data_IF_573275078739
#
_entry.id   IF_573275078739
#
_cell.length_a   1.000
_cell.length_b   1.000
_cell.length_c   1.000
_cell.angle_alpha   90.00
_cell.angle_beta   90.00
_cell.angle_gamma   90.00
#
_symmetry.space_group_name_H-M   'P 1'
#
loop_
_entity.id
_entity.type
_entity.pdbx_description
1 polymer ?
#
# COMPACT_ATOMS: atom_id res chain seq x y z
N UNK A 1 49.46 70.38 23.79
CA UNK A 1 49.21 68.92 23.45
C UNK A 1 49.54 67.76 23.85
N UNK A 2 49.02 66.84 24.61
CA UNK A 2 49.32 65.66 25.43
C UNK A 2 48.05 64.49 25.03
N UNK A 3 49.19 63.29 24.78
CA UNK A 3 48.65 62.72 23.65
C UNK A 3 47.43 61.35 23.82
N UNK A 4 46.55 60.92 22.72
CA UNK A 4 45.48 59.96 22.78
C UNK A 4 45.74 58.74 23.34
N UNK A 5 45.56 58.14 24.90
CA UNK A 5 45.21 56.85 25.44
C UNK A 5 43.91 55.76 24.49
N UNK A 6 44.71 54.89 24.11
CA UNK A 6 43.51 53.82 23.30
C UNK A 6 43.28 52.87 24.75
N UNK A 7 42.03 52.80 24.35
CA UNK A 7 41.70 51.79 25.44
C UNK A 7 41.53 50.26 24.80
N UNK A 8 41.97 49.13 25.41
CA UNK A 8 41.78 47.91 25.26
C UNK A 8 40.63 46.96 25.06
N UNK A 9 40.13 46.33 23.84
CA UNK A 9 39.12 45.24 23.73
C UNK A 9 39.17 44.09 24.82
N UNK A 10 37.58 44.22 25.36
CA UNK A 10 37.25 43.27 26.00
C UNK A 10 37.11 41.83 25.31
N UNK A 11 37.69 41.02 25.22
CA UNK A 11 37.40 39.74 24.92
C UNK A 11 36.02 39.19 25.45
N UNK A 12 34.91 38.61 25.04
CA UNK A 12 33.74 37.99 25.53
C UNK A 12 34.25 36.10 25.69
N UNK A 13 34.28 35.84 26.79
CA UNK A 13 34.13 34.07 27.22
C UNK A 13 33.03 33.95 27.06
N UNK A 14 32.52 33.14 25.71
CA UNK A 14 31.69 31.99 25.59
C UNK A 14 32.16 30.59 26.02
N UNK A 15 31.15 30.28 27.17
CA UNK A 15 31.18 29.04 28.16
C UNK A 15 30.25 28.25 27.36
N UNK A 16 30.61 27.30 26.62
CA UNK A 16 30.18 25.91 25.86
C UNK A 16 29.39 25.21 27.31
N UNK A 17 28.74 25.40 27.83
CA UNK A 17 28.01 23.89 28.32
C UNK A 17 27.16 22.91 27.26
N UNK A 18 28.09 21.90 27.57
CA UNK A 18 27.72 20.67 26.71
C UNK A 18 26.96 20.03 27.64
N UNK A 19 25.49 19.82 26.91
CA UNK A 19 24.24 19.42 27.13
C UNK A 19 24.60 17.82 27.40
N UNK A 20 24.24 17.30 28.15
CA UNK A 20 24.75 15.87 27.95
C UNK A 20 22.97 15.54 28.31
N UNK A 21 23.36 14.91 27.21
CA UNK A 21 22.03 13.88 26.55
C UNK A 21 21.84 12.80 27.41
N UNK A 22 20.48 12.29 27.65
CA UNK A 22 20.64 11.36 28.74
C UNK A 22 20.33 10.22 27.72
N UNK A 23 21.86 9.38 28.09
CA UNK A 23 22.19 7.90 27.65
C UNK A 23 20.21 7.38 28.02
N UNK A 24 20.21 6.90 27.15
CA UNK A 24 19.10 5.41 27.17
C UNK A 24 17.82 5.54 26.81
N UNK A 25 17.42 6.57 26.20
CA UNK A 25 16.33 7.03 25.73
C UNK A 25 16.02 5.97 23.97
N UNK A 26 15.43 4.90 25.02
CA UNK A 26 14.46 3.70 23.96
C UNK A 26 13.81 4.21 22.74
N UNK A 27 14.47 4.60 21.63
CA UNK A 27 14.38 4.93 20.08
C UNK A 27 12.46 4.16 20.13
N UNK A 28 11.71 4.79 20.54
CA UNK A 28 10.21 3.44 20.56
C UNK A 28 9.98 3.74 18.54
N UNK A 29 9.65 2.75 17.94
CA UNK A 29 9.50 2.29 16.85
C UNK A 29 8.22 1.48 16.80
N UNK A 30 7.90 2.34 15.32
CA UNK A 30 6.19 1.51 15.42
C UNK A 30 6.43 -0.10 15.10
N UNK A 31 5.09 -0.72 15.40
CA UNK A 31 4.69 -2.61 14.89
C UNK A 31 3.58 -2.30 13.75
N UNK A 32 3.75 -2.60 12.53
CA UNK A 32 2.41 -3.35 11.62
C UNK A 32 1.58 -4.03 12.76
N UNK A 33 0.04 -3.97 12.64
CA UNK A 33 -0.90 -4.95 12.81
C UNK A 33 -1.14 -5.82 11.39
N UNK A 34 -0.54 -7.04 11.60
CA UNK A 34 -0.82 -8.24 10.50
C UNK A 34 -2.06 -8.70 10.56
N UNK A 35 -2.51 -9.00 9.41
CA UNK A 35 -3.53 -10.05 9.11
C UNK A 35 -3.19 -11.28 9.71
N UNK A 36 -4.15 -11.97 10.45
CA UNK A 36 -3.67 -13.38 11.14
C UNK A 36 -3.95 -14.41 9.93
N UNK A 37 -4.55 -13.68 8.69
CA UNK A 37 -5.22 -15.12 8.19
C UNK A 37 -3.37 -15.51 6.72
N UNK A 38 -3.49 -16.95 6.52
CA UNK A 38 -2.33 -17.12 5.81
C UNK A 38 -1.91 -16.72 4.48
N UNK A 39 -1.08 -17.00 3.97
CA UNK A 39 -1.09 -16.61 2.38
C UNK A 39 -0.86 -14.56 2.10
N UNK A 40 -1.69 -14.30 1.40
CA UNK A 40 -1.85 -12.80 0.85
C UNK A 40 -3.21 -12.37 1.17
N UNK A 41 -3.88 -11.90 2.25
CA UNK A 41 -4.93 -12.17 2.51
C UNK A 41 -5.92 -10.74 2.32
N UNK A 42 -4.78 -9.69 2.14
CA UNK A 42 -4.97 -8.19 1.75
C UNK A 42 -4.58 -7.58 0.65
N UNK A 43 -4.55 -5.95 0.22
CA UNK A 43 -4.03 -5.31 0.15
C UNK A 43 -2.41 -5.04 0.27
N UNK A 44 -1.54 -5.51 -0.18
CA UNK A 44 -0.44 -5.44 -0.20
C UNK A 44 0.22 -6.18 0.64
N UNK A 45 -0.30 -7.25 1.35
CA UNK A 45 -0.27 -8.73 1.83
C UNK A 45 -0.22 -8.72 3.50
N UNK A 46 0.01 -9.45 4.31
CA UNK A 46 -0.75 -9.40 5.68
C UNK A 46 -0.38 -8.06 6.23
N UNK A 47 0.97 -7.47 6.18
CA UNK A 47 0.75 -6.06 6.94
C UNK A 47 1.01 -4.64 5.88
N UNK A 48 0.39 -5.06 4.64
CA UNK A 48 -0.01 -4.05 3.75
C UNK A 48 0.94 -2.89 3.46
N UNK A 49 2.47 -3.53 3.68
CA UNK A 49 3.87 -3.15 3.36
C UNK A 49 4.12 -3.61 2.18
N UNK A 50 3.49 -4.42 1.44
CA UNK A 50 4.00 -4.77 0.05
C UNK A 50 5.87 -5.70 0.35
N UNK A 51 5.99 -6.36 1.58
CA UNK A 51 6.73 -7.60 2.05
C UNK A 51 6.53 -8.94 1.95
N UNK A 52 6.53 -9.40 0.99
CA UNK A 52 6.47 -11.23 0.59
C UNK A 52 7.39 -11.40 1.63
N UNK A 53 7.35 -12.46 2.85
CA UNK A 53 8.41 -13.13 3.84
C UNK A 53 8.82 -14.60 3.08
N UNK A 54 8.46 -14.88 1.69
CA UNK A 54 8.97 -15.97 1.31
C UNK A 54 10.56 -16.16 0.98
N UNK A 55 11.06 -17.58 1.21
CA UNK A 55 12.09 -17.37 0.77
C UNK A 55 12.71 -18.28 -0.20
N UNK A 56 13.90 -18.61 -1.16
CA UNK A 56 14.16 -19.88 -2.20
C UNK A 56 13.58 -19.45 -3.41
N UNK A 57 12.91 -18.14 -3.52
CA UNK A 57 12.29 -17.56 -4.72
C UNK A 57 13.70 -16.98 -5.53
N UNK A 58 13.22 -17.21 -7.33
CA UNK A 58 14.64 -17.25 -8.08
C UNK A 58 15.23 -16.14 -8.19
N UNK A 59 16.20 -16.24 -8.22
CA UNK A 59 17.42 -14.41 -7.86
C UNK A 59 17.17 -13.95 -9.02
N UNK A 60 17.34 -14.67 -10.30
CA UNK A 60 16.81 -13.81 -11.33
C UNK A 60 15.73 -14.89 -12.67
N UNK A 61 15.18 -13.57 -13.59
CA UNK A 61 14.32 -14.50 -14.33
C UNK A 61 15.65 -15.28 -16.12
N UNK A 62 15.16 -16.55 -16.39
CA UNK A 62 15.39 -16.55 -17.67
C UNK A 62 14.86 -15.20 -18.58
N UNK A 63 15.51 -15.29 -20.18
CA UNK A 63 14.58 -15.02 -21.11
C UNK A 63 13.29 -15.23 -20.94
N UNK A 64 12.23 -13.87 -21.24
CA UNK A 64 11.02 -14.55 -21.43
C UNK A 64 10.19 -14.88 -19.98
N UNK A 65 11.15 -14.42 -18.96
CA UNK A 65 10.28 -14.63 -17.61
C UNK A 65 10.23 -15.96 -17.26
N UNK A 66 9.79 -15.91 -15.82
CA UNK A 66 9.61 -17.14 -14.96
C UNK A 66 8.71 -18.03 -15.87
N UNK A 67 8.74 -19.49 -15.37
CA UNK A 67 7.71 -20.39 -16.10
C UNK A 67 5.77 -19.86 -15.96
N UNK A 68 5.43 -19.44 -17.25
CA UNK A 68 4.07 -19.88 -16.90
C UNK A 68 3.52 -20.43 -16.23
N UNK A 69 2.80 -20.38 -15.41
CA UNK A 69 1.43 -22.16 -14.72
C UNK A 69 0.47 -22.17 -15.77
N UNK A 70 -0.41 -20.75 -15.46
CA UNK A 70 -1.83 -20.67 -16.31
C UNK A 70 -1.64 -19.42 -16.36
N UNK A 71 -2.95 -18.75 -17.20
CA UNK A 71 -3.89 -17.84 -17.69
C UNK A 71 -4.78 -17.78 -17.45
N UNK A 72 -5.97 -17.44 -16.46
CA UNK A 72 -7.08 -16.80 -16.52
C UNK A 72 -7.81 -15.32 -17.10
N UNK A 73 -8.73 -15.77 -17.57
CA UNK A 73 -9.30 -14.30 -18.94
C UNK A 73 -11.03 -14.56 -18.05
N UNK A 74 -11.44 -13.33 -18.74
CA UNK A 74 -12.51 -13.15 -18.54
C UNK A 74 -13.19 -12.78 -17.09
N UNK A 75 -12.16 -11.67 -16.43
CA UNK A 75 -12.30 -11.50 -14.65
C UNK A 75 -12.59 -10.33 -14.32
N UNK A 76 -12.80 -9.31 -16.00
CA UNK A 76 -13.21 -8.34 -16.10
C UNK A 76 -12.73 -7.31 -15.67
N UNK A 77 -12.95 -5.79 -16.26
CA UNK A 77 -11.96 -4.82 -16.34
C UNK A 77 -11.46 -4.30 -15.40
N UNK A 78 -10.23 -3.85 -14.93
CA UNK A 78 -10.09 -3.72 -13.57
C UNK A 78 -8.59 -3.90 -13.37
N UNK A 79 -7.86 -3.06 -11.91
CA UNK A 79 -6.59 -2.82 -11.42
C UNK A 79 -6.66 -3.75 -10.09
N UNK A 80 -7.45 -4.01 -9.40
CA UNK A 80 -7.17 -4.59 -8.11
C UNK A 80 -6.33 -6.06 -7.95
N UNK A 81 -5.89 -6.13 -7.77
CA UNK A 81 -3.95 -6.82 -6.81
C UNK A 81 -5.58 -8.32 -6.51
N UNK A 82 -4.97 -9.33 -7.03
CA UNK A 82 -5.86 -10.52 -6.40
C UNK A 82 -5.55 -10.27 -4.94
N UNK A 83 -5.72 -11.34 -4.24
CA UNK A 83 -5.81 -11.76 -3.07
C UNK A 83 -5.66 -13.43 -2.84
N UNK A 84 -4.64 -14.25 -2.17
CA UNK A 84 -4.35 -15.37 -2.02
C UNK A 84 -4.28 -15.88 -0.65
N UNK A 85 -5.64 -16.22 -0.41
CA UNK A 85 -5.61 -17.15 1.44
C UNK A 85 -6.45 -18.68 1.21
N UNK A 86 -6.59 -19.17 2.00
CA UNK A 86 -7.02 -20.29 2.19
C UNK A 86 -7.11 -21.29 0.74
N UNK A 87 -6.17 -21.14 0.31
CA UNK A 87 -6.34 -21.92 -1.17
C UNK A 87 -7.50 -21.47 -2.10
N UNK A 88 -7.78 -19.98 -2.30
CA UNK A 88 -8.75 -19.49 -3.25
C UNK A 88 -7.55 -17.85 -3.57
N UNK A 89 -8.14 -17.38 -4.92
CA UNK A 89 -7.77 -16.38 -5.47
C UNK A 89 -8.84 -15.47 -5.31
N UNK A 90 -9.06 -14.03 -4.35
CA UNK A 90 -10.04 -13.63 -4.85
C UNK A 90 -9.14 -12.07 -5.78
N UNK A 91 -10.17 -12.00 -6.57
CA UNK A 91 -10.30 -10.66 -7.29
C UNK A 91 -11.54 -10.01 -7.54
N UNK A 92 -11.90 -8.72 -8.18
CA UNK A 92 -12.80 -7.84 -8.37
C UNK A 92 -12.60 -7.17 -10.01
N UNK A 93 -13.25 -7.21 -10.67
CA UNK A 93 -13.21 -7.20 -12.00
C UNK A 93 -14.97 -6.43 -12.52
N UNK A 94 -14.62 -5.74 -13.24
CA UNK A 94 -15.97 -4.83 -14.16
C UNK A 94 -16.40 -5.59 -15.18
N UNK A 95 -17.91 -6.54 -15.03
CA UNK A 95 -18.02 -6.86 -16.24
C UNK A 95 -19.76 -6.52 -16.65
N UNK A 96 -19.78 -5.62 -17.66
CA UNK A 96 -20.70 -5.60 -18.45
C UNK A 96 -21.12 -3.83 -18.00
N UNK A 97 -22.04 -4.04 -16.89
CA UNK A 97 -22.82 -2.72 -15.98
C UNK A 97 -22.28 -3.12 -14.96
N UNK A 98 -21.62 -3.79 -14.15
CA UNK A 98 -21.20 -4.35 -12.54
C UNK A 98 -19.82 -4.37 -12.42
N UNK A 99 -19.64 -3.86 -11.36
CA UNK A 99 -18.55 -4.24 -10.43
C UNK A 99 -18.67 -5.96 -9.74
N UNK A 100 -17.58 -6.83 -10.38
CA UNK A 100 -17.71 -8.22 -10.02
C UNK A 100 -16.45 -8.69 -9.05
N UNK A 101 -16.70 -9.43 -7.77
CA UNK A 101 -15.74 -10.36 -7.00
C UNK A 101 -15.65 -11.60 -7.86
N UNK A 102 -14.79 -12.33 -7.80
CA UNK A 102 -14.52 -13.06 -8.36
C UNK A 102 -14.18 -14.30 -7.49
N UNK A 103 -13.96 -15.05 -7.07
CA UNK A 103 -13.54 -16.36 -6.14
C UNK A 103 -12.98 -17.28 -7.33
N UNK A 104 -11.61 -17.54 -7.50
CA UNK A 104 -10.90 -18.74 -8.05
C UNK A 104 -10.54 -20.30 -7.34
N UNK A 105 -10.10 -21.04 -7.71
CA UNK A 105 -8.81 -21.97 -7.23
C UNK A 105 -7.84 -21.67 -7.25
N UNK A 106 -6.84 -22.64 -6.91
CA UNK A 106 -5.25 -21.72 -7.25
C UNK A 106 -4.78 -22.46 -8.89
N UNK A 107 -5.52 -22.89 -9.65
CA UNK A 107 -5.45 -23.33 -10.95
C UNK A 107 -6.23 -22.41 -11.57
N UNK A 108 -6.59 -21.03 -11.27
CA UNK A 108 -7.11 -19.84 -11.72
C UNK A 108 -8.64 -20.34 -12.25
N UNK A 109 -9.21 -21.42 -11.82
CA UNK A 109 -10.43 -21.38 -12.87
C UNK A 109 -11.42 -21.05 -11.59
N UNK A 110 -13.00 -20.53 -12.19
CA UNK A 110 -13.61 -19.97 -11.26
C UNK A 110 -14.41 -20.86 -10.42
N UNK A 111 -14.57 -20.29 -8.96
CA UNK A 111 -15.67 -21.18 -8.15
C UNK A 111 -16.66 -20.59 -8.14
N UNK A 112 -16.71 -18.97 -7.90
CA UNK A 112 -18.28 -18.27 -7.57
C UNK A 112 -17.82 -16.84 -7.99
N UNK A 113 -18.81 -16.40 -8.09
CA UNK A 113 -18.70 -14.79 -8.56
C UNK A 113 -19.96 -13.64 -8.49
N UNK A 114 -19.86 -12.82 -7.66
CA UNK A 114 -20.77 -12.35 -7.33
C UNK A 114 -20.76 -10.65 -7.46
N UNK A 115 -21.79 -9.89 -8.68
CA UNK A 115 -22.17 -8.60 -8.27
C UNK A 115 -21.62 -7.63 -7.02
N UNK A 116 -21.45 -6.67 -7.39
CA UNK A 116 -21.16 -5.71 -5.85
C UNK A 116 -21.56 -4.24 -6.56
N UNK A 117 -22.58 -4.07 -6.88
CA UNK A 117 -22.98 -2.92 -7.06
C UNK A 117 -22.62 -2.37 -9.04
N UNK A 118 -22.69 -1.32 -9.35
CA UNK A 118 -22.45 -0.93 -10.52
C UNK A 118 -21.06 -0.79 -11.04
N UNK A 119 -20.40 -0.84 -11.80
CA UNK A 119 -19.07 -0.74 -12.71
C UNK A 119 -18.91 0.58 -12.59
N UNK A 120 -17.58 1.03 -12.57
CA UNK A 120 -16.81 2.50 -12.61
C UNK A 120 -16.87 2.50 -14.26
N UNK A 121 -18.06 3.67 -14.96
CA UNK A 121 -17.83 3.59 -16.42
C UNK A 121 -17.25 4.87 -16.77
N UNK A 122 -16.89 5.98 -15.82
CA UNK A 122 -16.31 7.22 -15.99
C UNK A 122 -14.93 7.43 -16.60
N UNK A 123 -14.00 7.94 -16.02
CA UNK A 123 -12.35 8.62 -16.67
C UNK A 123 -11.77 7.01 -15.76
N UNK A 124 -11.21 6.20 -16.80
CA UNK A 124 -10.04 5.34 -16.63
C UNK A 124 -11.24 4.20 -15.37
N UNK A 125 -12.54 3.01 -16.52
CA UNK A 125 -13.00 2.36 -16.43
C UNK A 125 -12.47 1.52 -15.94
N UNK A 126 -13.24 0.54 -14.91
CA UNK A 126 -12.76 -0.74 -14.36
C UNK A 126 -12.77 -0.79 -12.36
N UNK A 127 -12.67 -1.93 -12.18
CA UNK A 127 -12.84 -2.26 -10.60
C UNK A 127 -10.82 -2.20 -10.38
N UNK A 128 -10.88 -1.37 -9.06
CA UNK A 128 -9.65 -0.65 -8.58
C UNK A 128 -9.25 -1.61 -6.87
N UNK A 129 -10.50 -1.59 -5.87
CA UNK A 129 -10.13 -2.27 -5.16
C UNK A 129 -9.56 -3.44 -4.79
N UNK A 130 -8.69 -4.04 -4.15
CA UNK A 130 -8.26 -5.32 -4.20
C UNK A 130 -9.25 -5.96 -2.98
N UNK A 131 -9.82 -7.08 -2.86
CA UNK A 131 -10.64 -7.46 -1.49
C UNK A 131 -9.60 -7.94 -0.21
N UNK A 132 -10.48 -8.17 1.04
CA UNK A 132 -10.10 -8.22 2.08
C UNK A 132 -10.86 -9.58 2.75
N UNK A 133 -9.87 -10.67 3.39
CA UNK A 133 -10.56 -11.90 3.81
C UNK A 133 -10.27 -11.82 4.97
N UNK A 134 -11.61 -12.33 5.89
CA UNK A 134 -11.00 -12.55 7.50
C UNK A 134 -12.22 -13.86 7.95
N UNK A 135 -11.85 -14.64 8.73
CA UNK A 135 -12.80 -15.56 9.46
C UNK A 135 -13.54 -16.03 8.58
N UNK A 136 -13.35 -16.22 7.10
CA UNK A 136 -14.16 -16.79 6.21
C UNK A 136 -15.21 -15.72 5.60
N UNK A 137 -14.94 -14.43 5.87
CA UNK A 137 -15.82 -13.29 5.06
C UNK A 137 -14.84 -12.53 4.28
N UNK A 138 -15.34 -12.19 3.11
CA UNK A 138 -14.27 -11.13 1.96
C UNK A 138 -15.54 -9.75 1.76
N UNK A 139 -14.33 -8.90 1.95
CA UNK A 139 -14.91 -7.18 1.96
C UNK A 139 -14.58 -7.04 0.98
N UNK A 140 -14.88 -6.10 -0.13
CA UNK A 140 -14.93 -5.55 -1.01
C UNK A 140 -15.12 -4.20 -1.58
N UNK A 141 -14.62 -2.61 -1.87
CA UNK A 141 -15.45 -1.78 -1.95
C UNK A 141 -15.30 -1.24 -3.50
N UNK A 142 -16.53 -1.16 -3.99
CA UNK A 142 -16.59 -0.26 -5.39
C UNK A 142 -16.29 1.25 -5.32
N UNK A 143 -16.02 1.58 -6.70
CA UNK A 143 -15.90 2.45 -6.77
C UNK A 143 -17.03 4.19 -6.61
N UNK A 144 -18.36 3.54 -6.26
CA UNK A 144 -19.13 4.44 -5.72
C UNK A 144 -19.76 4.18 -4.66
N UNK A 145 -18.52 3.63 -3.65
CA UNK A 145 -18.85 3.69 -2.12
C UNK A 145 -19.60 2.15 -1.81
N UNK A 146 -20.21 1.29 -2.85
CA UNK A 146 -20.87 0.22 -2.28
C UNK A 146 -19.71 -0.98 -1.06
N UNK A 147 -19.64 -0.86 -0.30
CA UNK A 147 -19.11 -1.86 0.53
C UNK A 147 -19.76 -3.25 0.62
N UNK A 148 -19.07 -4.54 0.24
CA UNK A 148 -19.78 -5.55 0.57
C UNK A 148 -18.87 -6.76 1.52
N UNK A 149 -20.06 -7.35 2.50
CA UNK A 149 -19.32 -8.63 2.90
C UNK A 149 -19.72 -9.86 2.43
N UNK A 150 -19.48 -10.16 1.72
CA UNK A 150 -19.32 -11.79 1.20
C UNK A 150 -19.13 -13.40 2.23
N UNK A 151 -20.15 -14.48 1.74
CA UNK A 151 -19.35 -15.57 2.24
C UNK A 151 -18.09 -16.23 1.55
N UNK A 152 -16.92 -16.44 2.26
CA UNK A 152 -16.06 -17.00 1.07
C UNK A 152 -15.83 -17.93 0.22
N UNK A 153 -16.42 -19.21 0.92
CA UNK A 153 -17.21 -20.22 0.51
C UNK A 153 -17.94 -19.99 -0.99
N UNK A 154 -19.18 -19.57 -0.46
CA UNK A 154 -20.11 -19.80 -1.25
C UNK A 154 -20.47 -18.28 -2.20
N UNK A 155 -19.75 -17.26 -2.01
CA UNK A 155 -19.67 -15.96 -2.54
C UNK A 155 -21.01 -15.72 -2.19
N UNK A 156 -22.00 -16.11 -1.43
CA UNK A 156 -23.16 -14.75 -0.64
C UNK A 156 -22.95 -13.86 -0.37
N UNK A 157 -23.93 -13.11 -0.56
CA UNK A 157 -24.12 -11.67 0.38
C UNK A 157 -24.38 -11.67 1.44
N UNK A 158 -23.24 -11.15 2.69
CA UNK A 158 -24.15 -11.51 4.09
C UNK A 158 -24.76 -9.95 4.23
N UNK A 159 -23.95 -8.84 3.90
CA UNK A 159 -24.59 -7.65 4.36
C UNK A 159 -23.56 -6.15 2.90
N UNK A 160 -24.49 -5.86 2.71
CA UNK A 160 -23.78 -4.56 1.74
C UNK A 160 -24.39 -3.25 2.72
N UNK A 161 -23.51 -2.04 2.41
CA UNK A 161 -24.01 -0.58 2.76
C UNK A 161 -23.36 0.37 1.79
N UNK A 162 -23.45 1.77 1.63
CA UNK A 162 -22.98 2.95 0.54
C UNK A 162 -22.48 3.63 2.13
N UNK A 163 -21.57 3.43 1.93
CA UNK A 163 -20.78 4.47 2.76
C UNK A 163 -21.11 6.09 2.24
N UNK A 164 -20.93 5.90 1.06
CA UNK A 164 -21.26 7.88 0.52
C UNK A 164 -22.34 8.44 1.61
N UNK A 165 -23.55 7.44 1.08
CA UNK A 165 -24.58 7.67 1.70
C UNK A 165 -25.14 7.91 3.41
N UNK A 166 -24.24 6.94 4.05
CA UNK A 166 -24.54 6.97 5.56
C UNK A 166 -23.74 7.75 6.03
N UNK A 167 -22.51 8.29 5.57
CA UNK A 167 -21.65 8.94 6.39
C UNK A 167 -21.47 10.56 5.29
N UNK A 168 -22.43 10.82 4.62
CA UNK A 168 -22.58 11.98 4.09
C UNK A 168 -21.25 12.10 2.98
N UNK A 169 -20.99 11.61 2.55
CA UNK A 169 -19.73 11.07 1.40
C UNK A 169 -20.03 11.60 0.08
N UNK A 170 -18.91 11.95 -0.87
CA UNK A 170 -19.57 11.86 -2.10
C UNK A 170 -18.52 10.73 -3.14
N UNK A 171 -18.83 10.77 -4.13
CA UNK A 171 -18.42 9.97 -4.94
C UNK A 171 -17.25 11.33 -6.08
N UNK A 172 -15.50 10.77 -5.77
CA UNK A 172 -14.76 11.32 -6.38
C UNK A 172 -14.48 11.21 -7.49
N UNK A 173 -13.43 12.32 -8.17
CA UNK A 173 -13.15 12.39 -9.44
C UNK A 173 -13.13 10.85 -10.65
N UNK A 174 -12.46 10.25 -9.90
CA UNK A 174 -12.30 8.85 -10.36
C UNK A 174 -12.52 7.43 -9.62
N UNK A 175 -13.74 7.69 -9.09
CA UNK A 175 -14.45 6.70 -8.07
C UNK A 175 -13.48 6.39 -7.22
N UNK A 176 -13.86 5.51 -5.76
CA UNK A 176 -13.00 5.06 -4.71
C UNK A 176 -12.19 3.87 -5.06
N UNK A 177 -11.11 4.01 -4.35
CA UNK A 177 -9.95 2.96 -4.74
C UNK A 177 -9.45 2.29 -3.25
N UNK A 178 -9.74 2.76 -2.47
CA UNK A 178 -9.54 2.31 -0.76
C UNK A 178 -9.90 0.55 -0.97
N UNK A 179 -8.27 -0.27 -0.57
CA UNK A 179 -8.63 -1.78 -0.41
C UNK A 179 -8.93 -1.31 1.35
N UNK A 180 -10.29 -2.15 1.88
CA UNK A 180 -10.69 -1.98 2.75
C UNK A 180 -9.70 -3.07 3.79
N UNK A 181 -9.32 -2.41 5.27
CA UNK A 181 -9.07 -2.92 6.31
C UNK A 181 -9.37 -3.58 7.47
N UNK A 182 -8.93 -4.87 7.94
CA UNK A 182 -10.14 -5.65 8.75
C UNK A 182 -9.43 -5.46 9.96
N UNK A 183 -9.55 -4.76 10.67
CA UNK A 183 -8.99 -5.28 12.44
C UNK A 183 -10.29 -5.91 13.44
N UNK A 184 -9.43 -6.74 13.55
CA UNK A 184 -10.34 -7.81 14.58
C UNK A 184 -12.10 -7.89 14.38
N UNK A 185 -12.65 -7.37 15.24
CA UNK A 185 -14.43 -6.93 14.67
C UNK A 185 -14.69 -6.23 14.20
N UNK A 186 -13.90 -4.82 13.49
CA UNK A 186 -14.12 -4.02 12.74
C UNK A 186 -13.58 -3.55 11.25
N UNK A 187 -14.23 -3.29 10.53
CA UNK A 187 -14.11 -3.09 9.26
C UNK A 187 -13.77 -1.53 9.14
N UNK A 188 -12.42 -1.36 8.48
CA UNK A 188 -12.53 0.51 8.40
C UNK A 188 -12.69 1.02 7.14
N UNK A 189 -13.07 1.73 6.88
CA UNK A 189 -13.50 2.71 5.80
C UNK A 189 -13.84 4.19 5.94
N UNK A 190 -13.22 4.87 4.59
CA UNK A 190 -12.34 6.07 4.71
C UNK A 190 -13.38 7.23 3.84
N UNK A 191 -14.58 7.08 4.03
CA UNK A 191 -15.77 7.97 3.64
C UNK A 191 -15.50 9.51 2.89
N UNK A 192 -15.08 9.83 3.73
CA UNK A 192 -14.51 11.48 4.00
C UNK A 192 -15.34 12.28 3.83
N UNK A 193 -16.63 12.19 5.04
CA UNK A 193 -17.75 12.67 4.86
C UNK A 193 -18.24 13.37 6.44
N UNK A 194 -19.40 14.27 6.00
CA UNK A 194 -19.97 15.07 6.99
C UNK A 194 -20.50 14.65 8.48
N UNK A 195 -20.38 13.00 8.34
CA UNK A 195 -20.59 11.93 9.12
C UNK A 195 -19.41 11.47 9.91
N UNK A 196 -18.50 12.18 8.99
CA UNK A 196 -16.41 11.56 10.16
C UNK A 196 -16.19 11.24 8.66
N UNK A 197 -14.72 11.44 9.11
CA UNK A 197 -13.48 11.04 7.82
C UNK A 197 -13.49 9.73 7.40
N UNK A 198 -12.99 9.26 8.66
CA UNK A 198 -13.16 7.51 9.12
C UNK A 198 -13.92 7.51 9.41
N UNK A 199 -13.99 5.50 9.38
CA UNK A 199 -15.00 5.27 10.27
C UNK A 199 -14.62 3.47 10.22
N UNK A 200 -15.26 2.65 11.73
CA UNK A 200 -15.27 1.68 11.99
C UNK A 200 -16.51 1.13 11.40
N UNK A 201 -16.74 0.09 11.13
CA UNK A 201 -17.89 -0.93 11.17
C UNK A 201 -17.65 -1.83 11.57
N UNK A 202 -18.35 -2.92 12.01
CA UNK A 202 -18.88 -3.78 12.74
C UNK A 202 -18.61 -5.02 11.46
N UNK A 203 -17.85 -5.38 11.23
CA UNK A 203 -17.53 -6.81 10.22
C UNK A 203 -18.30 -7.83 9.70
N UNK A 204 -18.90 -8.05 10.94
CA UNK A 204 -20.60 -9.04 10.71
C UNK A 204 -21.81 -8.98 10.01
N UNK A 205 -21.63 -7.21 10.45
CA UNK A 205 -23.31 -6.91 10.25
C UNK A 205 -23.23 -5.60 9.41
N UNK A 206 -22.34 -5.17 9.49
CA UNK A 206 -21.82 -3.81 8.47
C UNK A 206 -22.11 -2.28 9.42
N UNK A 207 -22.48 -2.76 10.53
CA UNK A 207 -23.17 -1.75 11.86
C UNK A 207 -22.01 -0.25 11.99
N UNK A 208 -22.48 0.76 12.35
CA UNK A 208 -21.39 1.74 12.58
C UNK A 208 -21.12 1.08 13.87
N UNK A 209 -19.63 1.25 14.24
CA UNK A 209 -19.22 0.97 15.45
C UNK A 209 -18.38 2.37 16.28
N UNK A 210 -17.62 3.03 15.23
CA UNK A 210 -17.32 4.69 16.02
C UNK A 210 -16.88 4.78 14.49
N UNK A 211 -17.32 6.42 14.73
CA UNK A 211 -16.80 7.53 13.28
C UNK A 211 -15.61 8.72 14.06
N UNK A 212 -14.63 9.05 13.01
CA UNK A 212 -14.14 9.76 13.69
C UNK A 212 -14.73 11.53 13.23
N UNK A 213 -14.13 12.73 13.77
CA UNK A 213 -14.52 13.84 13.15
C UNK A 213 -14.47 13.52 12.02
N UNK A 214 -15.90 14.97 11.56
CA UNK A 214 -16.07 14.95 10.22
C UNK A 214 -14.39 16.28 9.88
N UNK A 215 -14.29 16.47 8.91
CA UNK A 215 -13.05 17.77 8.82
C UNK A 215 -13.85 18.37 7.46
N UNK A 216 -14.34 19.73 7.87
CA UNK A 216 -14.89 20.35 6.58
C UNK A 216 -14.19 20.83 4.92
N UNK A 217 -14.33 20.32 4.20
CA UNK A 217 -13.86 20.61 3.06
C UNK A 217 -12.89 19.50 2.55
N UNK A 218 -12.77 18.71 3.38
CA UNK A 218 -12.49 17.44 2.53
C UNK A 218 -13.10 15.87 2.38
N UNK A 219 -12.68 15.38 1.33
CA UNK A 219 -13.52 13.96 0.42
C UNK A 219 -12.76 12.88 0.88
N UNK A 220 -13.26 11.64 0.75
CA UNK A 220 -12.42 10.58 0.34
C UNK A 220 -11.16 10.92 -0.97
N UNK A 221 -10.39 9.68 -0.23
CA UNK A 221 -9.07 9.66 -1.06
C UNK A 221 -9.29 8.56 -1.96
N UNK A 222 -8.12 8.27 -2.68
CA UNK A 222 -7.69 6.57 -3.44
C UNK A 222 -6.90 5.74 -2.24
N UNK A 223 -6.41 6.68 -1.36
CA UNK A 223 -5.83 6.03 -0.04
C UNK A 223 -5.87 4.98 0.56
N UNK A 224 -5.17 3.78 0.93
CA UNK A 224 -5.89 2.58 1.65
C UNK A 224 -5.27 2.69 3.09
N UNK A 225 -5.62 2.29 4.23
CA UNK A 225 -5.09 2.79 5.12
C UNK A 225 -4.05 1.64 5.99
N UNK A 226 -3.50 2.02 6.96
CA UNK A 226 -2.17 1.36 8.24
C UNK A 226 -2.76 1.49 9.12
N UNK A 227 -2.13 0.19 9.73
CA UNK A 227 -2.67 0.09 11.55
C UNK A 227 -1.20 -0.50 12.07
N UNK A 228 -0.66 0.28 13.27
CA UNK A 228 -0.04 0.12 13.30
C UNK A 228 0.44 0.07 15.24
N UNK A 229 1.29 -0.44 15.82
CA UNK A 229 1.59 0.00 17.69
C UNK A 229 2.16 1.12 17.54
N UNK A 230 2.71 2.22 18.04
CA UNK A 230 3.35 2.78 18.43
C UNK A 230 3.03 3.69 19.54
N UNK A 231 4.24 3.19 20.91
CA UNK A 231 4.04 4.26 22.29
C UNK A 231 2.95 3.32 22.68
N UNK A 232 2.53 1.99 23.00
CA UNK A 232 1.66 1.40 23.31
C UNK A 232 -0.10 1.60 22.21
N UNK A 233 0.00 2.87 21.74
CA UNK A 233 -0.99 3.05 21.09
C UNK A 233 -1.34 2.14 19.71
N UNK A 234 -2.76 1.93 19.42
CA UNK A 234 -2.69 1.63 18.27
C UNK A 234 -3.47 2.66 16.89
N UNK A 235 -2.50 3.04 15.89
CA UNK A 235 -2.65 4.37 14.91
C UNK A 235 -3.30 3.61 14.03
N UNK A 236 -4.17 4.19 13.51
CA UNK A 236 -4.71 3.75 12.05
C UNK A 236 -4.32 5.26 11.22
N UNK A 237 -3.29 4.97 10.00
CA UNK A 237 -3.42 6.16 9.47
C UNK A 237 -3.57 6.33 8.27
N UNK A 238 -4.07 7.36 7.44
CA UNK A 238 -4.74 7.37 6.03
C UNK A 238 -4.55 8.72 5.27
N UNK A 239 -4.99 8.78 4.14
CA UNK A 239 -5.03 10.03 3.47
C UNK A 239 -6.75 10.66 3.08
N UNK A 240 -6.59 11.72 3.36
CA UNK A 240 -8.35 12.46 2.84
C UNK A 240 -7.51 13.32 1.29
N UNK A 241 -8.67 13.82 1.19
CA UNK A 241 -8.09 14.53 -0.43
C UNK A 241 -7.13 15.30 -0.19
N UNK A 242 -6.94 16.15 1.35
CA UNK A 242 -6.15 17.30 1.55
C UNK A 242 -5.05 16.76 2.32
N UNK A 243 -5.00 16.12 2.83
CA UNK A 243 -4.81 15.78 4.41
C UNK A 243 -3.88 14.40 4.83
N UNK A 244 -2.55 14.32 5.22
CA UNK A 244 -2.74 12.74 5.82
C UNK A 244 -2.74 12.91 7.61
N UNK A 245 -3.40 11.94 7.84
CA UNK A 245 -4.42 11.78 9.29
C UNK A 245 -3.74 10.78 9.75
N UNK A 246 -4.06 10.42 11.59
CA UNK A 246 -3.90 9.84 11.82
C UNK A 246 -5.19 9.50 12.96
N UNK A 247 -5.15 8.80 13.51
CA UNK A 247 -6.70 8.40 14.16
C UNK A 247 -6.55 7.19 15.13
N UNK A 248 -6.69 7.26 16.50
CA UNK A 248 -6.97 6.11 17.18
C UNK A 248 -7.68 5.07 16.99
N UNK A 249 -7.21 3.81 16.48
CA UNK A 249 -7.67 2.39 15.83
C UNK A 249 -9.06 2.27 16.70
N UNK A 250 -8.98 2.19 17.88
CA UNK A 250 -9.68 1.56 18.75
C UNK A 250 -11.60 2.99 18.75
N UNK A 251 -11.08 3.87 19.10
CA UNK A 251 -12.34 5.04 19.43
C UNK A 251 -12.40 5.59 18.28
N UNK A 252 -11.49 5.92 17.02
CA UNK A 252 -11.48 6.89 16.14
C UNK A 252 -11.31 8.42 16.33
N UNK A 253 -10.72 8.61 17.38
CA UNK A 253 -10.59 9.63 17.95
C UNK A 253 -9.44 10.31 17.01
N UNK A 254 -10.04 11.20 16.75
CA UNK A 254 -8.14 12.45 16.08
C UNK A 254 -7.11 11.97 16.53
N UNK A 255 -6.07 11.72 15.87
CA UNK A 255 -4.84 12.05 17.08
C UNK A 255 -3.93 13.08 16.40
N UNK A 256 -4.03 13.42 15.30
CA UNK A 256 -3.02 14.39 14.37
C UNK A 256 -3.20 14.61 12.74
N UNK A 257 -3.25 15.18 12.43
CA UNK A 257 -3.45 15.79 10.84
C UNK A 257 -2.57 16.98 10.15
N UNK A 258 -1.84 16.24 8.92
CA UNK A 258 -1.24 17.42 8.08
C UNK A 258 -1.51 17.85 6.69
N UNK A 259 -1.10 18.79 6.06
CA UNK A 259 -1.70 18.99 5.19
C UNK A 259 -0.86 18.51 4.16
N UNK A 260 -1.74 18.28 2.85
CA UNK A 260 -0.86 17.92 1.69
C UNK A 260 -2.00 17.88 0.66
N UNK A 261 -2.23 19.28 0.32
CA UNK A 261 -3.23 19.70 -1.08
C UNK A 261 -2.68 19.32 -1.90
N UNK A 262 -2.57 18.11 -2.71
CA UNK A 262 -2.51 18.22 -4.22
C UNK A 262 -3.25 18.73 -5.34
N UNK A 263 -2.70 19.22 -6.55
CA UNK A 263 -3.79 19.41 -7.80
C UNK A 263 -5.17 19.33 -8.13
N UNK A 264 -4.68 17.83 -8.07
CA UNK A 264 -6.12 16.66 -8.42
C UNK A 264 -6.76 16.18 -7.14
N UNK A 265 -6.52 16.52 -5.93
CA UNK A 265 -7.04 15.60 -5.04
C UNK A 265 -6.62 14.46 -4.89
N UNK A 266 -5.67 13.89 -4.76
CA UNK A 266 -4.87 12.12 -5.53
C UNK A 266 -3.92 12.16 -5.05
N UNK A 267 -4.19 11.59 -3.25
CA UNK A 267 -3.19 10.79 -2.49
C UNK A 267 -3.47 9.48 -2.47
N UNK A 268 -2.89 8.97 -3.46
CA UNK A 268 -3.44 7.31 -3.94
C UNK A 268 -2.32 6.46 -3.11
N UNK A 269 -1.46 6.85 -2.64
CA UNK A 269 -0.22 5.91 -2.20
C UNK A 269 -0.59 5.40 -0.72
N UNK A 270 -0.74 4.27 -0.65
CA UNK A 270 -0.69 3.57 0.88
C UNK A 270 0.75 4.23 2.25
N UNK A 271 -0.03 5.11 2.75
CA UNK A 271 1.07 5.19 3.39
C UNK A 271 2.52 4.16 4.36
N UNK A 272 3.38 4.72 4.45
CA UNK A 272 4.09 3.25 4.77
C UNK A 272 4.83 3.73 6.11
N UNK A 273 4.99 2.76 7.22
CA UNK A 273 5.35 2.48 8.66
C UNK A 273 7.09 3.24 8.36
N UNK A 274 7.59 3.73 8.81
CA UNK A 274 8.93 4.28 8.55
C UNK A 274 9.22 4.81 10.19
N UNK A 275 9.95 3.60 11.48
CA UNK A 275 10.37 3.99 12.32
C UNK A 275 9.49 4.16 13.67
N UNK A 276 9.33 5.14 13.64
CA UNK A 276 8.13 6.63 14.68
C UNK A 276 7.32 7.32 14.18
N UNK A 277 7.11 6.84 12.58
CA UNK A 277 6.21 7.46 11.92
C UNK A 277 6.33 6.77 10.22
N UNK A 278 5.97 8.17 9.41
CA UNK A 278 5.11 7.62 8.09
C UNK A 278 5.49 8.37 7.06
N UNK A 279 5.52 7.28 5.98
CA UNK A 279 6.34 8.08 4.84
C UNK A 279 5.03 8.05 4.23
N UNK A 280 4.79 8.98 3.52
CA UNK A 280 3.36 9.55 2.23
C UNK A 280 4.39 10.31 1.04
N UNK A 281 3.85 9.41 -0.13
CA UNK A 281 4.48 10.17 -1.29
C UNK A 281 2.90 10.42 -1.89
N UNK A 282 2.99 11.67 -3.09
CA UNK A 282 2.12 11.93 -3.99
C UNK A 282 2.70 12.97 -5.06
N UNK A 283 1.98 13.17 -5.94
CA UNK A 283 2.45 13.86 -7.46
C UNK A 283 1.83 15.26 -6.98
N UNK A 284 2.58 16.11 -7.84
CA UNK A 284 2.16 17.45 -8.05
C UNK A 284 2.56 18.59 -7.28
N UNK A 285 3.49 18.29 -7.16
CA UNK A 285 4.54 19.18 -5.69
C UNK A 285 4.56 19.15 -4.61
N UNK A 286 4.39 17.56 -3.98
CA UNK A 286 4.64 17.25 -2.57
C UNK A 286 5.68 16.37 -2.51
N UNK A 287 5.78 15.68 -3.78
CA UNK A 287 6.68 14.72 -3.80
C UNK A 287 7.01 13.47 -2.34
N UNK A 288 7.53 13.54 -1.41
CA UNK A 288 7.85 12.13 -0.74
C UNK A 288 7.36 13.10 0.76
N UNK A 289 7.16 12.51 1.73
CA UNK A 289 7.62 13.03 3.11
C UNK A 289 7.32 12.23 4.29
N UNK A 290 8.40 12.31 5.18
CA UNK A 290 8.50 11.31 6.48
C UNK A 290 7.51 12.40 7.49
N UNK A 291 6.34 12.08 8.42
CA UNK A 291 5.65 12.67 9.36
C UNK A 291 6.45 11.46 10.47
N UNK A 292 6.96 12.59 11.69
CA UNK A 292 7.53 11.91 12.82
C UNK A 292 6.30 12.02 13.64
N UNK A 293 5.71 11.21 14.43
CA UNK A 293 4.71 11.10 15.80
C UNK A 293 5.50 11.01 16.37
N UNK A 294 4.74 12.08 17.25
CA UNK A 294 5.27 12.88 18.47
C UNK A 294 4.26 11.92 19.99
N UNK A 295 4.69 12.27 21.17
CA UNK A 295 3.69 11.96 22.16
C UNK A 295 2.65 10.39 21.81
N UNK A 296 3.38 9.90 21.50
CA UNK A 296 2.80 8.53 20.90
C UNK A 296 2.10 8.11 22.32
N UNK A 297 3.05 7.83 23.11
CA UNK A 297 1.99 7.81 24.16
C UNK A 297 1.37 8.46 25.47
N UNK A 298 1.26 10.11 25.15
CA UNK A 298 0.44 10.65 25.58
C UNK A 298 -1.11 11.23 24.61
N UNK A 299 -1.90 11.52 25.57
CA UNK A 299 -3.23 12.07 25.48
C UNK A 299 -3.53 12.67 23.99
N UNK A 300 -2.25 13.32 24.15
CA UNK A 300 -2.56 14.32 22.57
C UNK A 300 -1.37 13.90 21.90
N UNK A 301 -1.43 13.08 20.68
CA UNK A 301 -0.40 12.39 19.98
C UNK A 301 -0.33 13.83 18.88
N UNK A 302 1.02 14.31 18.16
CA UNK A 302 1.01 15.07 17.46
C UNK A 302 2.27 14.22 16.07
N UNK A 303 2.00 15.02 14.50
CA UNK A 303 2.79 14.66 13.63
C UNK A 303 3.54 15.89 13.57
N UNK A 304 4.93 15.96 13.55
CA UNK A 304 5.76 17.12 12.47
C UNK A 304 6.46 16.27 11.24
N UNK A 305 6.68 17.00 10.37
CA UNK A 305 7.29 17.13 9.30
C UNK A 305 8.54 16.83 9.36
N UNK A 306 9.16 15.60 9.04
CA UNK A 306 10.91 15.15 9.52
C UNK A 306 11.69 15.38 8.15
N UNK A 307 11.82 15.00 7.48
CA UNK A 307 11.86 15.26 6.38
C UNK A 307 10.81 15.31 4.90
N UNK A 308 11.95 15.60 3.50
CA UNK A 308 10.96 15.54 2.42
C UNK A 308 11.83 14.94 1.36
N UNK A 309 11.80 14.60 0.29
CA UNK A 309 12.40 13.43 -0.84
C UNK A 309 11.45 14.03 -2.33
N UNK A 310 12.68 13.81 -3.39
CA UNK A 310 11.60 14.28 -4.62
C UNK A 310 10.71 12.78 -5.03
N UNK A 311 10.49 12.18 -4.60
CA UNK A 311 9.99 10.50 -4.97
C UNK A 311 8.26 11.00 -4.93
N UNK A 312 7.87 11.05 -6.04
CA UNK A 312 6.42 11.57 -5.95
C UNK A 312 5.38 10.62 -6.74
N UNK A 313 5.60 9.74 -6.56
CA UNK A 313 4.75 8.57 -7.02
C UNK A 313 3.12 8.43 -6.80
N UNK A 314 2.52 8.38 -8.03
CA UNK A 314 1.01 8.30 -8.02
C UNK A 314 0.26 6.80 -7.84
N UNK A 315 0.46 6.09 -8.84
CA UNK A 315 0.00 4.55 -8.92
C UNK A 315 1.35 3.88 -8.56
N UNK A 316 1.28 3.04 -8.30
CA UNK A 316 2.04 1.68 -7.79
C UNK A 316 3.19 1.14 -6.21
N UNK A 317 2.56 2.76 -5.63
CA UNK A 317 3.15 2.27 -4.37
C UNK A 317 4.58 2.57 -4.32
N UNK A 318 5.20 1.87 -2.54
CA UNK A 318 5.85 1.95 -2.15
C UNK A 318 6.76 1.22 -1.38
N UNK A 319 7.71 0.86 -1.10
CA UNK A 319 7.83 -0.70 0.06
C UNK A 319 8.87 0.44 0.41
N UNK A 320 9.80 -0.30 2.45
CA UNK A 320 10.70 0.30 2.82
C UNK A 320 11.32 -1.07 3.48
N UNK A 321 12.72 -1.31 2.76
CA UNK A 321 13.10 -2.49 3.39
C UNK A 321 14.52 -1.97 3.92
N UNK A 322 15.13 -2.20 4.97
CA UNK A 322 16.37 -2.15 5.55
C UNK A 322 17.24 -0.73 5.51
N UNK A 323 15.57 0.03 6.36
CA UNK A 323 16.33 1.63 5.68
C UNK A 323 16.09 2.35 4.75
N UNK A 324 16.03 1.98 3.44
CA UNK A 324 15.85 2.04 1.99
C UNK A 324 14.04 2.10 1.87
N UNK A 325 13.67 3.20 1.32
CA UNK A 325 12.49 3.05 0.56
C UNK A 325 12.55 3.17 -1.09
N UNK A 326 12.44 2.43 -1.50
CA UNK A 326 11.83 2.01 -3.34
C UNK A 326 10.50 2.78 -3.87
N UNK A 327 10.73 2.72 -4.57
CA UNK A 327 9.58 3.46 -5.62
C UNK A 327 9.49 4.11 -7.04
N UNK A 328 9.25 4.59 -7.71
CA UNK A 328 9.28 4.93 -8.92
C UNK A 328 8.23 6.25 -8.92
N UNK A 329 8.59 7.46 -9.69
CA UNK A 329 8.36 8.61 -9.78
C UNK A 329 7.44 9.00 -10.61
N UNK A 330 6.12 10.08 -10.75
CA UNK A 330 5.19 10.03 -11.59
C UNK A 330 5.45 11.37 -12.72
N UNK A 331 5.73 12.53 -12.20
CA UNK A 331 5.72 13.91 -12.91
C UNK A 331 7.27 14.21 -13.09
N UNK A 332 7.19 14.46 -11.74
CA UNK A 332 8.44 15.26 -10.94
C UNK A 332 9.99 14.43 -10.94
N UNK A 333 10.01 13.37 -10.20
CA UNK A 333 10.78 11.99 -10.41
C UNK A 333 10.61 10.99 -11.59
N UNK A 334 12.30 10.98 -12.92
CA UNK A 334 11.70 10.30 -13.80
C UNK A 334 12.53 8.73 -13.18
N UNK A 335 11.86 8.17 -13.35
CA UNK A 335 11.80 6.34 -13.00
C UNK A 335 12.12 6.05 -11.19
N UNK A 336 13.01 5.12 -11.49
CA UNK A 336 12.65 4.29 -10.22
C UNK A 336 13.73 5.11 -9.14
N UNK A 337 13.69 5.42 -7.59
CA UNK A 337 14.58 5.46 -6.70
C UNK A 337 14.71 4.47 -5.83
N UNK A 338 16.09 4.64 -5.14
CA UNK A 338 16.58 4.18 -3.54
C UNK A 338 16.56 5.56 -2.49
N UNK A 339 15.77 5.83 -1.69
CA UNK A 339 15.45 6.83 -1.10
C UNK A 339 16.23 6.08 0.78
N UNK A 340 17.00 6.68 1.23
CA UNK A 340 17.17 6.77 2.25
C UNK A 340 16.34 7.56 3.50
N UNK A 341 16.03 6.47 4.30
CA UNK A 341 14.63 6.23 5.03
C UNK A 341 14.67 7.20 6.08
N UNK A 342 15.93 7.39 6.70
CA UNK A 342 16.76 8.40 7.67
C UNK A 342 16.50 9.88 7.18
N UNK A 343 17.12 10.00 6.11
CA UNK A 343 17.48 11.67 5.50
C UNK A 343 16.52 12.41 4.20
N UNK A 344 15.55 10.92 3.72
CA UNK A 344 15.01 11.34 1.98
C UNK A 344 15.70 11.54 1.34
N UNK A 345 17.50 11.41 1.37
CA UNK A 345 18.57 11.89 0.21
C UNK A 345 18.18 10.40 -1.06
N UNK A 346 18.06 10.54 -1.58
CA UNK A 346 17.88 10.12 -3.62
C UNK A 346 19.35 8.90 -3.01
N UNK A 347 19.92 7.94 -2.85
CA UNK A 347 20.75 7.22 -2.96
C UNK A 347 21.46 6.99 -4.06
N UNK A 348 20.26 6.26 -5.18
CA UNK A 348 20.48 5.89 -6.65
C UNK A 348 18.77 5.54 -7.18
N UNK A 349 19.34 6.08 -8.22
CA UNK A 349 18.13 5.16 -9.20
C UNK A 349 17.95 5.02 -10.80
N UNK A 350 16.72 4.31 -11.29
CA UNK A 350 17.66 3.85 -13.38
C UNK A 350 15.80 4.80 -13.42
N UNK A 351 16.15 4.67 -15.24
CA UNK A 351 15.35 5.58 -16.12
C UNK A 351 14.85 3.98 -16.74
N UNK A 352 15.41 3.08 -16.80
CA UNK A 352 15.16 1.74 -17.77
C UNK A 352 13.45 1.45 -17.32
N UNK A 353 13.28 1.78 -16.03
CA UNK A 353 11.72 1.42 -16.12
C UNK A 353 10.67 2.47 -16.56
N UNK A 354 9.68 2.35 -17.21
CA UNK A 354 7.98 3.07 -16.39
C UNK A 354 7.61 3.45 -15.13
N UNK A 355 7.22 3.70 -14.58
CA UNK A 355 6.47 3.73 -13.38
C UNK A 355 5.39 2.56 -12.71
N UNK A 356 5.31 2.51 -12.03
CA UNK A 356 5.03 0.67 -11.91
C UNK A 356 4.87 0.24 -10.42
N UNK A 357 4.06 -0.65 -10.05
CA UNK A 357 3.85 -1.11 -8.88
C UNK A 357 4.81 -2.12 -8.32
N UNK A 358 4.88 -2.10 -7.43
CA UNK A 358 6.23 -2.69 -6.37
C UNK A 358 5.89 -3.69 -5.42
N UNK A 359 6.24 -4.86 -4.99
CA UNK A 359 6.46 -5.45 -4.12
C UNK A 359 8.04 -5.98 -3.61
N UNK A 360 8.26 -6.66 -2.47
CA UNK A 360 9.54 -6.83 -2.15
C UNK A 360 9.45 -8.27 -1.62
N UNK A 361 10.02 -8.95 -2.22
CA UNK A 361 10.18 -10.83 -1.80
C UNK A 361 11.98 -11.35 -1.92
N UNK A 362 12.34 -11.75 -1.51
CA UNK A 362 13.37 -12.75 -1.21
C UNK A 362 14.57 -11.51 -1.70
N UNK A 363 14.90 -10.37 -1.36
CA UNK A 363 16.45 -9.82 -1.76
C UNK A 363 16.19 -9.48 -3.15
N UNK A 364 14.83 -8.98 -3.54
CA UNK A 364 14.29 -8.48 -4.78
C UNK A 364 12.94 -7.72 -5.22
N UNK A 365 13.23 -6.83 -5.45
CA UNK A 365 11.67 -5.97 -5.89
C UNK A 365 11.27 -6.50 -7.54
N UNK A 366 10.00 -7.03 -6.79
CA UNK A 366 8.89 -7.65 -7.94
C UNK A 366 8.27 -6.01 -8.88
N UNK A 367 8.68 -5.84 -9.74
CA UNK A 367 7.95 -4.86 -10.00
C UNK A 367 6.88 -4.91 -11.85
N UNK A 368 5.70 -4.39 -11.62
CA UNK A 368 4.64 -4.10 -13.06
C UNK A 368 4.72 -2.95 -13.42
N UNK A 369 5.47 -3.01 -14.44
CA UNK A 369 5.75 -1.10 -14.76
C UNK A 369 4.34 -0.91 -15.93
N UNK A 370 3.67 0.48 -15.64
CA UNK A 370 2.66 0.94 -16.06
C UNK A 370 2.17 0.55 -17.80
N UNK A 371 3.33 0.16 -18.41
CA UNK A 371 3.32 -0.06 -19.58
C UNK A 371 3.50 -1.76 -20.05
N UNK A 372 3.55 -2.54 -19.43
CA UNK A 372 3.35 -3.94 -19.10
C UNK A 372 4.28 -4.61 -18.87
N UNK A 373 5.81 -3.70 -18.57
CA UNK A 373 7.21 -4.42 -18.42
C UNK A 373 7.34 -5.25 -16.98
N UNK A 374 7.18 -6.58 -16.72
CA UNK A 374 7.46 -7.28 -15.39
C UNK A 374 8.94 -7.38 -15.61
N UNK A 375 9.32 -6.59 -13.98
CA UNK A 375 10.68 -6.69 -13.64
C UNK A 375 11.30 -6.84 -12.52
N UNK A 376 12.38 -7.61 -12.12
CA UNK A 376 13.34 -8.26 -11.17
C UNK A 376 14.30 -7.53 -10.84
N UNK A 377 14.02 -6.52 -9.85
CA UNK A 377 15.54 -5.85 -9.50
C UNK A 377 16.16 -6.06 -8.35
N UNK A 378 17.10 -6.35 -7.96
CA UNK A 378 18.25 -6.55 -7.57
C UNK A 378 18.83 -5.09 -6.34
N UNK A 379 18.22 -4.72 -5.54
CA UNK A 379 19.10 -3.66 -5.29
C UNK A 379 20.46 -4.00 -4.54
N UNK A 380 21.63 -3.06 -4.87
CA UNK A 380 22.51 -2.60 -4.83
C UNK A 380 23.09 -1.60 -4.01
N UNK A 381 24.31 -1.04 -3.84
CA UNK A 381 24.84 0.17 -2.99
C UNK A 381 24.55 1.56 -3.58
N UNK A 382 24.95 1.00 -5.59
CA UNK A 382 24.87 2.22 -5.76
C UNK A 382 24.05 2.42 -7.07
N UNK A 383 23.17 1.23 -7.57
CA UNK A 383 22.47 0.98 -8.58
C UNK A 383 21.51 -0.45 -8.63
N UNK A 384 20.59 -0.12 -9.13
CA UNK A 384 19.59 -1.12 -9.25
C UNK A 384 20.40 -2.26 -10.12
N UNK A 385 20.08 -3.31 -10.02
CA UNK A 385 20.72 -4.51 -10.91
C UNK A 385 19.54 -5.13 -11.81
N UNK A 386 19.17 -5.23 -12.82
CA UNK A 386 18.60 -6.04 -13.51
C UNK A 386 18.15 -7.10 -13.68
N UNK A 387 17.64 -8.11 -12.42
CA UNK A 387 17.96 -9.55 -12.91
C UNK A 387 16.70 -10.31 -13.10
N UNK A 388 15.99 -9.48 -14.47
CA UNK A 388 15.55 -10.09 -15.33
C UNK A 388 14.13 -9.38 -15.58
N UNK A 389 13.38 -9.71 -16.60
CA UNK A 389 12.39 -8.75 -17.03
C UNK A 389 11.87 -9.65 -18.57
N UNK A 390 10.33 -9.32 -18.61
CA UNK A 390 9.47 -10.43 -19.72
C UNK A 390 8.79 -8.87 -19.98
N UNK A 391 8.16 -8.55 -21.07
CA UNK A 391 7.30 -8.24 -21.29
C UNK A 391 5.48 -8.97 -21.32
N UNK A 392 4.67 -8.62 -20.41
CA UNK A 392 3.10 -9.29 -19.86
C UNK A 392 2.41 -9.41 -20.71
N UNK A 393 2.09 -7.61 -20.89
CA UNK A 393 1.41 -7.34 -21.96
C UNK A 393 2.05 -5.93 -22.85
N UNK A 394 1.83 -5.75 -24.12
CA UNK A 394 1.58 -4.68 -24.69
C UNK A 394 0.60 -3.68 -23.71
N UNK A 395 0.86 -2.54 -23.12
CA UNK A 395 -0.14 -1.80 -22.62
C UNK A 395 -0.12 -0.23 -22.74
N UNK A 396 -1.26 -0.39 -24.35
CA UNK A 396 -1.37 0.88 -24.89
C UNK A 396 -3.07 1.35 -24.25
N UNK A 397 -3.36 1.56 -23.44
CA UNK A 397 -2.50 2.78 -23.10
C UNK A 397 -2.11 2.39 -21.83
N UNK A 398 -0.92 3.32 -21.18
CA UNK A 398 0.38 2.99 -19.99
C UNK A 398 -1.21 2.58 -18.15
N UNK A 399 -1.49 1.74 -18.62
CA UNK A 399 -2.30 1.58 -17.40
C UNK A 399 -2.14 0.21 -16.59
N UNK A 400 -0.79 -0.82 -17.09
CA UNK A 400 -0.74 -1.71 -15.94
C UNK A 400 -0.43 -1.63 -14.11
N UNK A 401 -1.37 -1.39 -13.55
CA UNK A 401 -1.37 -0.42 -12.43
C UNK A 401 -1.82 -1.83 -11.65
N UNK A 402 -1.59 -2.90 -11.78
CA UNK A 402 -2.19 -4.06 -10.88
C UNK A 402 -1.33 -4.55 -9.91
N UNK A 403 -1.02 -4.61 -8.53
CA UNK A 403 0.37 -4.48 -7.62
C UNK A 403 0.36 -6.08 -8.01
N UNK A 404 1.60 -6.72 -8.38
CA UNK A 404 2.25 -8.12 -8.25
C UNK A 404 1.89 -8.85 -6.93
N UNK A 405 1.67 -9.85 -7.00
CA UNK A 405 1.24 -10.79 -5.26
C UNK A 405 2.17 -12.04 -5.44
N UNK A 406 2.91 -12.09 -4.55
CA UNK A 406 3.92 -13.72 -5.06
C UNK A 406 2.85 -14.12 -3.27
N UNK A 407 2.69 -15.48 -3.64
CA UNK A 407 2.00 -16.85 -2.45
C UNK A 407 2.38 -17.92 -2.88
N UNK A 408 3.22 -18.78 -1.95
CA UNK A 408 3.25 -20.13 -2.13
C UNK A 408 4.44 -20.14 -3.54
N UNK A 409 5.04 -19.42 -4.18
CA UNK A 409 6.11 -19.54 -4.95
C UNK A 409 5.77 -19.37 -6.15
N UNK A 410 4.39 -18.68 -6.39
CA UNK A 410 3.84 -18.30 -7.19
C UNK A 410 4.10 -16.65 -7.44
N UNK A 411 4.24 -16.14 -8.30
CA UNK A 411 3.78 -14.92 -8.63
C UNK A 411 2.81 -14.34 -9.12
N UNK A 412 1.57 -13.99 -9.28
CA UNK A 412 0.57 -13.41 -9.60
C UNK A 412 0.95 -11.92 -10.30
N UNK A 413 0.21 -12.06 -11.64
CA UNK A 413 0.21 -10.30 -12.22
C UNK A 413 -0.91 -10.52 -13.30
N UNK A 414 -1.83 -9.37 -12.60
CA UNK A 414 -2.62 -8.85 -13.28
C UNK A 414 -2.61 -7.63 -14.26
N UNK A 415 -3.37 -8.15 -15.15
CA UNK A 415 -3.48 -7.34 -16.49
C UNK A 415 -5.25 -6.99 -17.07
N UNK A 416 -5.86 -6.21 -16.60
CA UNK A 416 -7.70 -6.12 -17.07
C UNK A 416 -8.18 -7.28 -16.33
N UNK A 417 -8.85 -7.44 -17.46
CA UNK A 417 -9.34 -8.87 -17.61
C UNK A 417 -8.69 -10.18 -17.35
N UNK A 418 -7.30 -10.22 -17.36
CA UNK A 418 -6.52 -11.46 -17.43
C UNK A 418 -6.12 -11.38 -15.81
N UNK A 419 -5.45 -12.83 -15.02
CA UNK A 419 -4.70 -12.67 -14.18
C UNK A 419 -3.69 -14.06 -14.23
N UNK A 420 -2.66 -13.80 -14.58
CA UNK A 420 -1.23 -14.82 -14.91
C UNK A 420 -0.55 -14.87 -13.98
N UNK A 421 -0.45 -16.60 -13.96
CA UNK A 421 0.42 -17.53 -12.77
C UNK A 421 1.82 -17.33 -13.06
N UNK A 422 2.79 -17.00 -12.59
CA UNK A 422 4.28 -17.73 -12.32
C UNK A 422 4.98 -18.77 -11.71
N UNK A 423 5.76 -19.60 -11.63
CA UNK A 423 6.35 -20.22 -10.84
C UNK A 423 7.60 -19.38 -10.59
N UNK A 424 8.02 -19.33 -9.24
CA UNK A 424 9.12 -18.36 -8.93
C UNK A 424 9.73 -18.81 -8.16
N UNK A 425 9.62 -20.51 -7.98
CA UNK A 425 10.49 -20.88 -6.89
C UNK A 425 12.12 -20.82 -7.70
N UNK A 426 12.93 -20.81 -6.28
CA UNK A 426 14.23 -20.90 -6.93
C UNK A 426 14.87 -22.58 -6.69
N UNK A 427 15.25 -23.26 -7.42
CA UNK A 427 15.75 -24.68 -6.85
C UNK A 427 16.86 -25.09 -6.05
N UNK A 428 16.19 -25.48 -4.66
CA UNK A 428 17.09 -26.96 -4.44
C UNK A 428 16.27 -28.11 -4.14
N UNK A 429 16.40 -28.77 -5.18
CA UNK A 429 16.25 -30.51 -5.51
C UNK A 429 14.48 -30.04 -6.09
N UNK A 430 14.07 -30.56 -6.83
CA UNK A 430 12.77 -31.31 -6.97
C UNK A 430 13.76 -32.82 -6.39
N UNK A 431 13.82 -33.43 -5.07
CA UNK A 431 13.49 -34.99 -5.20
C UNK A 431 12.50 -35.26 -6.15
N UNK A 432 12.61 -35.88 -6.78
CA UNK A 432 12.33 -36.96 -7.62
C UNK A 432 11.73 -38.25 -6.03
N UNK A 433 10.10 -38.72 -6.15
CA UNK A 433 9.71 -39.67 -5.07
C UNK A 433 10.79 -40.64 -5.42
N UNK A 434 11.28 -40.92 -4.50
CA UNK A 434 12.16 -42.49 -4.47
C UNK A 434 11.52 -43.66 -5.07
N UNK A 435 11.82 -43.86 -6.24
CA UNK A 435 11.06 -44.84 -6.98
C UNK A 435 11.21 -46.44 -5.94
N UNK A 436 9.68 -46.58 -5.24
CA UNK A 436 9.58 -47.68 -4.73
C UNK A 436 9.66 -48.84 -5.49
N UNK A 437 11.01 -49.72 -5.90
CA UNK A 437 10.68 -51.41 -5.54
C UNK A 437 9.90 -52.01 -6.89
N UNK A 438 10.54 -52.43 -7.51
CA UNK A 438 9.48 -53.95 -8.03
C UNK A 438 10.68 -54.93 -8.50
N UNK A 439 11.46 -55.83 -7.71
CA UNK A 439 11.39 -56.94 -7.94
C UNK A 439 12.20 -57.47 -6.12
#
# INVERSE_FOLDING_TARGET
MPPMRLLPSAAAIVSLAAALLPAGAETIVGRLVASPEPGWPQWRGPRRDGICDEKGLLPAWPEGGPRLLWKAEGLGRGWAAPVVTGGTIYLAGDVGGDCVVFALDLEGKPRWRTPNGPAWRKSYPGARASCAVRDGLVYHLNGHGHVACLDAATGGVRWTVNILDRFEGKVITWGLAECLLVDGPRLVVTPGGRKGLVAALDRETGKTVWTSEAVPGENASYSSPILFELGGRRHLVSCSSKHVFGVDADTGKGLWRMPRPTRHEAICTTPVLAGDGVFVTSPDGFGGARYRILGATADTARAEQAWECPLDTLQGGTVLVDGTIYGSGCTGLRGWAAIDAATGRVRYGTKDLAAGAVIWADGRLYVLAQDGMAALLAPGDSAFEMAGRFRLVEAIPNDAWAHPVICDGRLYLRYHDTLWCYDVRGGQGRQAPAGGTDR
#
